data_IF_585696188947
#
_entry.id   IF_585696188947
#
_cell.length_a   1.000
_cell.length_b   1.000
_cell.length_c   1.000
_cell.angle_alpha   90.00
_cell.angle_beta   90.00
_cell.angle_gamma   90.00
#
_symmetry.space_group_name_H-M   'P 1'
#
loop_
_entity.id
_entity.type
_entity.pdbx_description
1 polymer ?
#
# COMPACT_ATOMS: atom_id res chain seq x y z
N UNK A 1 5.51 59.29 -42.60
CA UNK A 1 7.03 59.71 -42.82
C UNK A 1 7.93 59.75 -41.72
N UNK A 2 8.82 59.20 -41.70
CA UNK A 2 10.07 59.44 -41.16
C UNK A 2 10.40 58.88 -39.90
N UNK A 3 11.02 58.66 -38.99
CA UNK A 3 12.67 57.86 -39.62
C UNK A 3 13.27 57.07 -38.55
N UNK A 4 14.08 56.27 -38.60
CA UNK A 4 15.40 55.88 -38.23
C UNK A 4 15.38 55.95 -36.44
N UNK A 5 16.32 54.68 -35.75
CA UNK A 5 17.44 53.61 -35.79
C UNK A 5 18.25 54.72 -34.91
N UNK A 6 18.55 54.05 -34.12
CA UNK A 6 19.99 53.32 -33.83
C UNK A 6 20.38 53.19 -32.33
N UNK A 7 20.70 52.24 -31.41
CA UNK A 7 21.88 51.82 -31.78
C UNK A 7 22.83 52.78 -30.64
N UNK A 8 24.14 52.06 -29.69
CA UNK A 8 23.81 50.90 -28.79
C UNK A 8 25.60 51.15 -27.50
N UNK A 9 25.56 49.64 -27.24
CA UNK A 9 27.01 49.62 -27.05
C UNK A 9 27.52 50.23 -25.24
N UNK A 10 27.63 49.21 -24.76
CA UNK A 10 28.86 48.17 -23.96
C UNK A 10 29.96 49.29 -22.70
N UNK A 11 30.10 48.82 -22.11
CA UNK A 11 31.52 49.55 -20.73
C UNK A 11 31.27 48.51 -20.06
N UNK A 12 32.66 47.64 -20.01
CA UNK A 12 32.83 47.29 -18.11
C UNK A 12 34.43 47.65 -18.75
N UNK A 13 35.44 47.71 -17.84
CA UNK A 13 35.88 46.58 -16.50
C UNK A 13 36.93 47.77 -15.62
N UNK A 14 36.72 47.28 -14.41
CA UNK A 14 38.08 47.28 -13.36
C UNK A 14 37.90 46.93 -12.24
N UNK A 15 38.60 46.23 -11.65
CA UNK A 15 39.86 45.62 -11.05
C UNK A 15 40.08 46.13 -9.99
N UNK A 16 40.46 45.20 -8.53
CA UNK A 16 41.28 45.58 -7.19
C UNK A 16 41.62 44.30 -7.43
N UNK A 17 42.76 43.98 -6.79
CA UNK A 17 43.34 42.60 -6.16
C UNK A 17 44.47 43.14 -5.01
N UNK A 18 44.55 42.14 -3.57
CA UNK A 18 45.68 41.87 -2.92
C UNK A 18 45.46 41.12 -2.27
N UNK A 19 46.28 39.50 -2.34
CA UNK A 19 47.27 39.04 -1.22
C UNK A 19 47.12 39.01 -0.02
N UNK A 20 48.10 37.51 0.40
CA UNK A 20 49.08 36.86 0.29
C UNK A 20 49.02 35.36 0.56
N UNK A 21 49.38 34.07 -0.11
CA UNK A 21 50.39 33.18 -0.30
C UNK A 21 50.82 32.51 1.28
N UNK A 22 51.14 31.28 1.66
CA UNK A 22 51.77 30.35 0.28
C UNK A 22 51.53 28.85 1.16
N UNK A 23 51.88 27.76 -0.18
CA UNK A 23 53.05 26.47 0.73
C UNK A 23 52.47 25.64 1.63
N UNK A 24 52.73 24.51 1.36
CA UNK A 24 52.98 23.55 0.36
C UNK A 24 54.31 22.33 1.10
N UNK A 25 53.47 20.77 0.81
CA UNK A 25 54.17 20.05 0.41
C UNK A 25 55.42 19.32 1.18
N UNK A 26 54.67 17.76 1.98
CA UNK A 26 55.21 16.52 1.23
C UNK A 26 55.61 15.45 2.16
N UNK A 27 55.43 14.27 1.78
CA UNK A 27 55.80 13.07 1.79
C UNK A 27 55.85 12.15 3.37
N UNK A 28 54.69 10.82 3.67
CA UNK A 28 55.44 9.43 3.75
C UNK A 28 54.30 8.37 3.60
N UNK A 29 54.72 7.37 3.07
CA UNK A 29 53.83 6.15 2.64
C UNK A 29 53.51 4.99 3.30
N UNK A 30 52.54 4.22 3.16
CA UNK A 30 51.20 3.06 3.82
C UNK A 30 52.07 2.37 4.67
N UNK A 31 50.57 1.59 5.51
CA UNK A 31 51.02 0.32 6.15
C UNK A 31 49.47 -0.68 5.18
N UNK A 32 50.05 -1.63 5.00
CA UNK A 32 49.86 -2.95 4.77
C UNK A 32 48.52 -3.86 5.32
N UNK A 33 47.52 -4.17 4.73
CA UNK A 33 46.25 -4.79 5.39
C UNK A 33 47.11 -6.03 6.31
N UNK A 34 46.00 -6.30 7.77
CA UNK A 34 46.24 -7.50 7.98
C UNK A 34 44.76 -7.56 8.52
N UNK A 35 43.82 -8.54 8.43
CA UNK A 35 42.98 -9.29 9.47
C UNK A 35 42.19 -8.93 10.37
N UNK A 36 40.80 -8.33 9.40
CA UNK A 36 39.54 -7.89 9.90
C UNK A 36 38.19 -8.78 9.05
N UNK A 37 37.66 -9.75 10.31
CA UNK A 37 36.72 -10.88 10.11
C UNK A 37 35.42 -9.66 9.32
N UNK A 38 35.09 -10.26 8.03
CA UNK A 38 33.90 -9.38 7.89
C UNK A 38 32.74 -9.91 8.91
N UNK A 39 32.35 -9.33 9.62
CA UNK A 39 31.37 -9.46 10.08
C UNK A 39 29.94 -8.91 9.80
N UNK A 40 29.29 -9.71 8.92
CA UNK A 40 27.77 -9.58 8.32
C UNK A 40 27.41 -9.09 9.13
N UNK A 41 26.82 -7.96 9.67
CA UNK A 41 25.65 -7.39 10.37
C UNK A 41 24.69 -7.63 9.44
N UNK A 42 24.02 -8.12 9.94
CA UNK A 42 22.50 -8.38 9.74
C UNK A 42 22.00 -7.20 10.40
N UNK A 43 21.70 -6.44 9.94
CA UNK A 43 20.28 -5.47 9.82
C UNK A 43 19.11 -5.93 10.00
N UNK A 44 19.31 -7.06 10.95
CA UNK A 44 17.43 -7.51 11.19
C UNK A 44 17.00 -5.86 11.38
N UNK A 45 16.09 -5.52 10.72
CA UNK A 45 15.04 -4.22 11.02
C UNK A 45 14.15 -5.14 11.81
N UNK A 46 13.69 -4.77 12.92
CA UNK A 46 12.96 -5.62 13.62
C UNK A 46 11.05 -4.97 12.89
N UNK A 47 10.75 -5.53 12.17
CA UNK A 47 9.44 -5.00 12.30
C UNK A 47 8.76 -4.73 13.53
N UNK A 48 8.65 -3.82 12.96
CA UNK A 48 7.73 -2.76 14.03
C UNK A 48 6.36 -3.39 13.91
N UNK A 49 5.96 -4.12 14.73
CA UNK A 49 4.40 -4.68 15.11
C UNK A 49 3.71 -3.84 15.56
N UNK A 50 2.54 -3.33 15.25
CA UNK A 50 1.80 -2.37 15.29
C UNK A 50 1.12 -2.50 16.97
N UNK A 51 1.76 -1.53 17.57
CA UNK A 51 1.52 -1.70 19.33
C UNK A 51 -0.01 -1.37 19.40
N UNK A 52 -0.43 -2.48 19.34
CA UNK A 52 -1.99 -2.87 20.22
C UNK A 52 -1.54 -2.12 21.56
N UNK A 53 -2.36 -1.50 22.12
CA UNK A 53 -2.50 -0.53 22.91
C UNK A 53 -3.08 -2.10 24.40
N UNK A 54 -2.77 -2.18 25.40
CA UNK A 54 -2.83 -3.08 25.87
C UNK A 54 -4.07 -3.70 26.79
N UNK A 55 -4.80 -4.51 26.34
CA UNK A 55 -5.83 -5.23 27.24
C UNK A 55 -5.24 -6.64 27.66
N UNK A 56 -5.43 -7.13 29.18
CA UNK A 56 -4.65 -7.38 29.59
C UNK A 56 -4.37 -9.26 29.37
N UNK A 57 -4.12 -10.09 29.16
CA UNK A 57 -3.95 -11.54 28.70
C UNK A 57 -3.58 -11.73 29.80
N UNK A 58 -3.70 -12.63 30.84
CA UNK A 58 -3.75 -13.70 31.91
C UNK A 58 -3.32 -14.68 31.26
N UNK A 59 -1.71 -14.96 31.73
CA UNK A 59 -0.97 -16.59 31.53
C UNK A 59 -1.84 -17.52 32.39
N UNK A 60 -2.73 -18.62 31.24
CA UNK A 60 -2.94 -19.92 31.72
C UNK A 60 -1.19 -20.74 32.00
N UNK A 61 -0.94 -20.03 33.64
CA UNK A 61 -0.01 -21.29 34.03
C UNK A 61 -0.74 -22.94 34.45
N UNK A 62 -0.46 -23.56 34.21
CA UNK A 62 -0.96 -25.15 34.79
C UNK A 62 -0.82 -25.30 36.19
N UNK A 63 -1.76 -25.74 36.95
CA UNK A 63 -1.58 -25.69 38.43
C UNK A 63 -2.91 -26.53 38.65
N UNK A 64 -2.45 -27.94 38.55
CA UNK A 64 -3.62 -28.41 39.43
C UNK A 64 -3.58 -28.53 40.49
N UNK A 65 -4.88 -28.30 41.79
CA UNK A 65 -5.35 -27.67 43.05
C UNK A 65 -6.45 -28.15 43.19
N UNK A 66 -7.46 -29.18 43.32
CA UNK A 66 -8.75 -29.33 44.29
C UNK A 66 -9.15 -28.31 44.80
N UNK A 67 -10.61 -28.59 45.01
CA UNK A 67 -11.46 -28.90 45.57
C UNK A 67 -12.66 -28.01 45.84
N UNK A 68 -13.70 -28.19 45.87
CA UNK A 68 -14.89 -28.29 46.90
C UNK A 68 -15.84 -26.68 46.66
N UNK A 69 -16.63 -26.26 46.31
CA UNK A 69 -18.15 -25.72 47.11
C UNK A 69 -19.58 -25.92 46.25
N UNK A 70 -20.29 -27.12 46.46
CA UNK A 70 -21.65 -27.46 46.10
C UNK A 70 -22.13 -26.27 47.08
N UNK A 71 -23.27 -25.61 47.00
CA UNK A 71 -24.53 -25.82 46.61
C UNK A 71 -25.67 -24.94 46.62
N UNK A 72 -27.29 -24.67 46.26
CA UNK A 72 -27.75 -25.80 45.87
C UNK A 72 -28.97 -25.85 44.74
N UNK A 73 -29.56 -26.26 44.08
CA UNK A 73 -30.91 -26.34 43.95
C UNK A 73 -31.05 -27.80 43.61
N UNK A 74 -31.38 -28.14 44.56
CA UNK A 74 -32.86 -29.21 45.07
C UNK A 74 -32.87 -30.63 44.34
N UNK A 75 -32.19 -31.45 45.27
CA UNK A 75 -32.83 -33.07 44.50
C UNK A 75 -34.16 -33.31 44.40
N UNK A 76 -33.93 -34.30 43.33
CA UNK A 76 -35.02 -35.65 43.48
C UNK A 76 -33.98 -36.76 42.79
N UNK A 77 -34.14 -37.33 43.91
CA UNK A 77 -33.46 -38.55 44.14
C UNK A 77 -34.63 -39.91 43.20
N UNK A 78 -34.22 -40.46 42.16
CA UNK A 78 -34.84 -41.56 42.05
C UNK A 78 -33.40 -42.49 41.13
N UNK A 79 -32.93 -43.28 42.09
CA UNK A 79 -31.52 -44.09 41.36
C UNK A 79 -32.01 -45.40 39.96
N UNK A 80 -31.16 -44.74 38.98
CA UNK A 80 -31.25 -46.05 38.28
C UNK A 80 -29.87 -46.13 37.44
N UNK A 81 -29.44 -47.18 37.48
CA UNK A 81 -28.28 -48.48 37.25
C UNK A 81 -26.87 -47.97 36.27
N UNK A 82 -25.83 -48.36 36.43
CA UNK A 82 -24.49 -47.90 36.26
C UNK A 82 -24.69 -48.63 34.98
N UNK A 83 -24.72 -48.14 33.85
CA UNK A 83 -23.72 -47.80 32.33
C UNK A 83 -23.46 -46.51 31.77
N UNK A 84 -23.57 -44.80 32.44
CA UNK A 84 -23.35 -44.36 31.27
C UNK A 84 -21.87 -43.85 30.80
N UNK A 85 -21.55 -44.75 29.52
CA UNK A 85 -20.32 -44.83 29.19
C UNK A 85 -20.70 -42.91 28.60
N UNK A 86 -19.57 -41.80 29.01
CA UNK A 86 -19.32 -40.97 29.31
C UNK A 86 -19.21 -40.82 27.39
N UNK A 87 -20.51 -40.20 26.37
CA UNK A 87 -20.10 -40.24 25.06
C UNK A 87 -18.88 -39.07 24.95
N UNK A 88 -18.34 -39.05 24.68
CA UNK A 88 -17.18 -37.60 24.26
C UNK A 88 -17.85 -37.64 22.90
N UNK A 89 -18.62 -36.37 22.46
CA UNK A 89 -18.77 -35.74 21.30
C UNK A 89 -17.82 -36.01 20.55
N UNK A 90 -18.12 -36.90 19.20
CA UNK A 90 -16.57 -36.82 18.60
C UNK A 90 -17.26 -36.04 17.63
N UNK A 91 -15.80 -35.13 17.25
CA UNK A 91 -15.89 -33.85 16.61
C UNK A 91 -15.84 -34.34 15.58
N UNK A 92 -17.12 -33.73 14.50
CA UNK A 92 -16.98 -34.21 12.86
C UNK A 92 -15.79 -33.11 12.09
N UNK A 93 -14.78 -32.77 12.63
CA UNK A 93 -14.06 -31.73 11.83
C UNK A 93 -13.12 -32.40 11.12
N UNK A 94 -13.10 -31.63 9.54
CA UNK A 94 -12.20 -32.07 8.55
C UNK A 94 -10.90 -31.87 9.08
N UNK A 95 -9.82 -33.15 8.53
CA UNK A 95 -8.69 -32.60 8.94
C UNK A 95 -7.90 -32.01 8.02
N UNK A 96 -7.05 -31.04 8.70
CA UNK A 96 -6.19 -29.72 7.62
C UNK A 96 -5.64 -30.21 6.72
N UNK A 97 -6.37 -29.76 5.17
CA UNK A 97 -5.59 -29.71 4.12
C UNK A 97 -3.86 -29.49 4.03
N UNK A 98 -3.29 -29.12 5.01
CA UNK A 98 -1.66 -29.04 4.77
C UNK A 98 -1.29 -30.16 5.18
N UNK A 99 -2.01 -30.59 6.57
CA UNK A 99 -0.98 -32.28 7.22
C UNK A 99 0.48 -31.47 7.70
N UNK A 100 1.41 -31.78 7.58
CA UNK A 100 2.57 -31.17 8.27
C UNK A 100 3.63 -31.01 6.88
N UNK A 101 2.86 -30.37 5.72
CA UNK A 101 3.85 -29.98 4.39
C UNK A 101 4.54 -28.77 4.98
N UNK A 102 4.31 -27.53 5.75
CA UNK A 102 5.03 -26.71 6.09
C UNK A 102 5.80 -27.07 7.13
N UNK A 103 5.77 -27.71 8.13
CA UNK A 103 6.61 -28.60 9.32
C UNK A 103 7.84 -28.85 8.21
N UNK A 104 8.11 -29.72 7.10
CA UNK A 104 8.83 -29.80 6.86
C UNK A 104 9.43 -28.94 5.11
N UNK A 105 9.19 -27.85 5.12
CA UNK A 105 8.97 -27.16 4.06
C UNK A 105 10.44 -26.56 4.21
N UNK A 106 11.60 -26.80 3.04
CA UNK A 106 12.91 -26.24 3.49
C UNK A 106 12.79 -25.40 1.78
N UNK A 107 13.27 -24.06 2.23
CA UNK A 107 13.36 -23.16 0.67
C UNK A 107 14.51 -23.84 0.08
N UNK A 108 14.60 -24.09 -1.29
CA UNK A 108 15.51 -24.06 -2.44
C UNK A 108 16.48 -22.99 -2.47
N UNK A 109 15.77 -22.13 -2.11
CA UNK A 109 16.87 -21.01 -2.31
C UNK A 109 17.53 -20.47 -0.98
N UNK A 110 17.71 -20.95 0.06
CA UNK A 110 18.15 -20.92 1.80
C UNK A 110 18.94 -22.02 1.39
N UNK A 111 19.27 -22.77 0.87
CA UNK A 111 19.82 -23.71 0.72
C UNK A 111 21.35 -23.29 -0.20
N UNK A 112 20.98 -22.12 -1.19
CA UNK A 112 22.26 -21.44 -1.78
C UNK A 112 22.65 -19.82 -1.08
N UNK A 113 23.58 -19.96 -0.40
CA UNK A 113 23.69 -18.74 0.21
C UNK A 113 23.82 -17.72 -1.06
N UNK A 114 24.76 -18.13 -2.01
CA UNK A 114 25.04 -16.98 -2.82
C UNK A 114 23.83 -17.01 -3.52
N UNK A 115 22.96 -17.65 -4.50
CA UNK A 115 21.72 -17.24 -4.85
C UNK A 115 21.36 -16.12 -3.89
N UNK A 116 20.86 -16.45 -2.57
CA UNK A 116 20.16 -15.37 -1.74
C UNK A 116 20.80 -14.07 -2.10
N UNK A 117 22.35 -14.07 -1.79
CA UNK A 117 22.88 -13.07 -1.56
C UNK A 117 22.65 -11.94 -3.14
N UNK A 118 23.09 -12.64 -4.49
CA UNK A 118 22.51 -11.89 -5.67
C UNK A 118 21.17 -11.55 -5.74
N UNK A 119 20.05 -12.86 -5.18
CA UNK A 119 18.88 -11.59 -5.05
C UNK A 119 18.85 -10.71 -4.45
N UNK A 120 19.34 -10.26 -3.01
CA UNK A 120 19.36 -9.15 -2.24
C UNK A 120 19.71 -8.06 -3.03
N UNK A 121 21.17 -8.29 -3.66
CA UNK A 121 21.74 -7.14 -4.42
C UNK A 121 20.59 -6.67 -5.31
N UNK A 122 20.28 -7.50 -5.99
CA UNK A 122 19.17 -7.04 -7.25
C UNK A 122 17.91 -6.36 -6.47
N UNK A 123 17.38 -6.74 -5.51
CA UNK A 123 16.34 -6.18 -4.60
C UNK A 123 16.86 -5.07 -4.32
N UNK A 124 17.75 -4.90 -3.72
CA UNK A 124 18.53 -3.76 -3.07
C UNK A 124 18.69 -2.17 -4.39
N UNK A 125 19.18 -3.25 -5.46
CA UNK A 125 19.36 -2.33 -6.89
C UNK A 125 18.19 -1.58 -7.20
N UNK A 126 17.40 -2.53 -7.55
CA UNK A 126 16.19 -2.32 -7.57
C UNK A 126 15.31 -0.95 -7.06
N UNK A 127 15.01 -1.37 -5.95
CA UNK A 127 15.12 -0.50 -4.39
C UNK A 127 15.12 1.26 -4.70
N UNK A 128 16.67 0.67 -4.72
CA UNK A 128 16.99 2.45 -5.51
C UNK A 128 16.76 3.08 -6.91
N UNK A 129 16.50 2.11 -7.52
CA UNK A 129 16.30 2.94 -8.75
C UNK A 129 14.42 3.32 -8.52
N UNK A 130 13.31 2.32 -8.07
CA UNK A 130 12.28 3.09 -7.73
C UNK A 130 12.60 4.30 -7.05
N UNK A 131 13.51 4.29 -6.21
CA UNK A 131 13.43 5.64 -5.15
C UNK A 131 13.74 6.71 -6.07
N UNK A 132 14.79 6.49 -7.41
CA UNK A 132 14.87 7.87 -7.89
C UNK A 132 13.78 7.72 -8.96
N UNK A 133 12.91 7.20 -9.31
CA UNK A 133 12.06 7.51 -9.75
C UNK A 133 10.91 8.11 -9.26
N UNK A 134 10.36 7.71 -7.92
CA UNK A 134 9.66 8.28 -6.98
C UNK A 134 10.20 9.94 -6.55
N UNK A 135 11.41 10.33 -6.85
CA UNK A 135 12.39 11.51 -6.08
C UNK A 135 12.39 12.38 -8.04
N UNK A 136 12.09 11.99 -8.64
CA UNK A 136 11.70 12.26 -10.17
C UNK A 136 10.06 12.71 -10.55
N UNK A 137 9.43 12.25 -9.37
CA UNK A 137 8.54 12.09 -9.92
C UNK A 137 6.93 13.53 -9.52
N UNK A 138 8.09 13.98 -8.72
CA UNK A 138 7.94 15.69 -8.30
C UNK A 138 7.76 16.79 -9.60
N UNK A 139 8.24 16.60 -11.03
CA UNK A 139 8.26 17.31 -12.05
C UNK A 139 6.83 16.52 -12.56
N UNK A 140 6.48 15.25 -12.96
CA UNK A 140 5.50 15.02 -13.35
C UNK A 140 3.76 15.40 -13.00
N UNK A 141 2.96 15.51 -13.97
CA UNK A 141 1.51 15.66 -13.47
C UNK A 141 1.16 14.76 -12.26
N UNK A 142 0.19 15.81 -11.68
CA UNK A 142 0.21 15.34 -10.76
C UNK A 142 -1.21 13.76 -10.50
N UNK A 143 -1.58 13.32 -12.02
CA UNK A 143 -2.38 12.01 -12.04
C UNK A 143 -1.22 11.01 -12.17
N UNK A 144 0.57 11.65 -12.69
CA UNK A 144 1.31 10.35 -12.89
C UNK A 144 2.01 10.35 -11.57
N UNK A 145 1.68 10.89 -10.55
CA UNK A 145 2.46 10.87 -9.20
C UNK A 145 1.73 10.15 -8.17
N UNK A 146 0.11 10.12 -8.45
CA UNK A 146 -0.85 9.26 -7.73
C UNK A 146 -1.15 7.89 -8.02
N UNK A 147 -0.39 7.80 -9.35
CA UNK A 147 -0.80 6.52 -10.35
C UNK A 147 1.07 5.82 -9.58
N UNK A 148 1.60 6.15 -9.80
CA UNK A 148 2.88 6.07 -9.47
C UNK A 148 2.85 5.27 -7.66
N UNK A 149 2.03 5.97 -6.82
CA UNK A 149 1.73 5.30 -5.07
C UNK A 149 0.66 4.38 -5.30
N UNK A 150 -0.20 4.23 -6.32
CA UNK A 150 -1.05 3.28 -6.44
C UNK A 150 -0.05 1.95 -6.75
N UNK A 151 0.02 2.36 -7.98
CA UNK A 151 1.25 1.15 -8.60
C UNK A 151 1.92 0.01 -7.54
N UNK A 152 2.26 1.13 -6.40
CA UNK A 152 3.22 0.70 -5.28
C UNK A 152 2.96 0.46 -4.38
N UNK A 153 1.58 0.39 -3.84
CA UNK A 153 0.48 -0.15 -2.73
C UNK A 153 -0.17 -1.24 -3.25
N UNK A 154 -0.30 -1.29 -5.20
CA UNK A 154 -1.07 -2.44 -5.03
C UNK A 154 0.17 -3.62 -5.23
N UNK A 155 0.88 -3.51 -5.54
CA UNK A 155 2.28 -4.28 -5.69
C UNK A 155 2.92 -4.82 -4.44
N UNK A 156 2.19 -4.20 -3.23
CA UNK A 156 2.88 -4.36 -1.72
C UNK A 156 4.12 -3.93 -1.25
N UNK A 157 4.30 -2.64 -2.33
CA UNK A 157 6.14 -2.53 -2.17
C UNK A 157 6.23 -1.36 -1.25
N UNK A 158 5.00 -0.29 -0.99
CA UNK A 158 4.79 0.90 -0.15
C UNK A 158 5.30 0.79 1.15
N UNK A 159 5.74 -0.10 1.64
CA UNK A 159 6.39 -0.47 2.98
C UNK A 159 7.62 -0.04 2.69
N UNK A 160 8.47 -0.52 2.00
CA UNK A 160 9.78 0.18 0.92
C UNK A 160 10.02 1.48 1.35
N UNK A 161 8.98 2.60 1.09
CA UNK A 161 9.42 3.85 0.91
C UNK A 161 8.16 4.72 1.21
N UNK A 162 7.94 4.66 2.82
CA UNK A 162 6.92 4.88 3.63
C UNK A 162 7.27 6.70 3.57
N UNK A 163 8.18 6.84 4.27
CA UNK A 163 8.95 7.97 3.95
C UNK A 163 8.80 8.71 2.57
N UNK A 164 8.94 8.26 1.80
CA UNK A 164 8.77 9.08 0.33
C UNK A 164 7.21 9.10 0.19
N UNK A 165 6.91 8.08 0.33
CA UNK A 165 5.05 8.33 0.07
C UNK A 165 4.63 9.71 0.89
N UNK A 166 4.73 9.46 1.74
CA UNK A 166 4.48 10.24 3.06
C UNK A 166 4.25 11.69 2.52
N UNK A 167 5.54 12.16 2.37
CA UNK A 167 5.77 13.04 1.88
C UNK A 167 5.34 13.47 0.27
N UNK A 168 4.84 12.89 -0.33
CA UNK A 168 4.58 13.16 -1.54
C UNK A 168 2.55 13.13 -1.35
N UNK A 169 2.30 12.74 -0.70
CA UNK A 169 1.09 12.38 -0.31
C UNK A 169 0.36 13.62 0.31
N UNK A 170 1.40 13.91 1.38
CA UNK A 170 1.37 15.24 2.15
C UNK A 170 1.07 16.86 1.32
N UNK A 171 2.05 16.69 0.20
CA UNK A 171 2.45 17.47 -0.70
C UNK A 171 1.01 17.83 -1.54
N UNK A 172 0.44 16.44 -2.09
CA UNK A 172 -0.65 16.42 -2.79
C UNK A 172 -2.12 16.76 -2.34
N UNK A 173 -2.12 16.54 -0.77
CA UNK A 173 -3.09 17.04 -0.09
C UNK A 173 -3.06 18.83 0.21
N UNK A 174 -2.44 19.34 0.57
CA UNK A 174 -1.81 20.05 0.91
C UNK A 174 -2.09 21.56 -0.70
N UNK A 175 -1.57 21.19 -1.69
CA UNK A 175 -1.85 21.58 -3.01
C UNK A 175 -3.32 21.45 -3.39
N UNK A 176 -3.61 20.67 -3.02
CA UNK A 176 -5.50 20.84 -3.15
C UNK A 176 -6.60 21.21 -4.51
N UNK A 177 -5.40 20.83 -5.45
CA UNK A 177 -5.49 21.43 -7.16
C UNK A 177 -6.42 20.30 -8.06
N UNK A 178 -7.63 19.85 -7.30
CA UNK A 178 -8.29 19.32 -8.02
C UNK A 178 -9.39 19.52 -8.66
N UNK A 179 -9.45 20.99 -8.41
CA UNK A 179 -11.27 21.64 -9.37
C UNK A 179 -11.12 21.08 -10.71
N UNK A 180 -9.96 21.50 -11.44
CA UNK A 180 -10.03 21.64 -13.10
C UNK A 180 -9.51 19.97 -13.41
N UNK A 181 -9.73 19.34 -12.70
CA UNK A 181 -9.09 17.44 -12.58
C UNK A 181 -10.16 16.91 -12.83
N UNK A 182 -10.40 15.76 -14.30
CA UNK A 182 -11.25 15.01 -14.58
C UNK A 182 -11.89 13.64 -13.45
N UNK A 183 -12.51 13.18 -13.83
CA UNK A 183 -13.36 12.13 -12.87
C UNK A 183 -12.54 10.87 -12.43
N UNK A 184 -11.81 10.72 -13.44
CA UNK A 184 -10.59 9.54 -12.85
C UNK A 184 -9.90 10.01 -12.15
N UNK A 185 -9.09 11.52 -12.65
CA UNK A 185 -8.07 12.17 -11.60
C UNK A 185 -8.57 12.43 -10.01
N UNK A 186 -9.30 12.74 -9.70
CA UNK A 186 -10.60 13.37 -8.57
C UNK A 186 -11.11 11.87 -7.84
N UNK A 187 -11.41 10.90 -8.64
CA UNK A 187 -11.48 9.51 -7.85
C UNK A 187 -9.74 8.49 -7.40
N UNK A 188 -9.33 8.84 -7.91
CA UNK A 188 -7.79 8.15 -7.57
C UNK A 188 -7.19 9.00 -6.28
N UNK A 189 -7.54 10.45 -6.36
CA UNK A 189 -6.91 11.55 -5.38
C UNK A 189 -7.73 11.48 -4.13
N UNK A 190 -9.32 11.20 -4.51
CA UNK A 190 -9.92 10.50 -2.90
C UNK A 190 -9.92 9.48 -2.75
N UNK A 191 -9.41 8.61 -3.60
CA UNK A 191 -9.20 7.35 -2.89
C UNK A 191 -7.62 6.84 -2.09
N UNK A 192 -6.90 7.73 -2.30
CA UNK A 192 -5.40 7.21 -2.13
C UNK A 192 -5.33 8.67 -1.10
N UNK A 193 -6.10 9.76 -0.75
CA UNK A 193 -5.90 10.75 0.73
C UNK A 193 -7.14 9.61 1.66
N UNK A 194 -7.79 9.40 1.61
CA UNK A 194 -9.01 8.57 2.57
C UNK A 194 -7.92 7.21 3.03
N UNK A 195 -7.53 6.45 2.21
CA UNK A 195 -7.02 5.68 2.23
C UNK A 195 -5.86 5.80 3.30
N UNK A 196 -4.78 6.69 3.23
CA UNK A 196 -4.03 7.12 4.02
C UNK A 196 -4.21 8.15 5.06
N UNK A 197 -5.71 8.28 5.46
CA UNK A 197 -6.27 8.73 6.83
C UNK A 197 -6.70 10.64 6.48
N UNK A 198 -6.27 10.70 5.42
CA UNK A 198 -7.08 12.18 4.91
C UNK A 198 -8.16 12.29 5.14
N UNK A 199 -8.66 13.46 5.50
CA UNK A 199 -9.93 14.15 5.68
C UNK A 199 -10.42 15.10 4.24
N UNK A 200 -11.08 14.14 3.40
CA UNK A 200 -11.24 14.93 1.94
C UNK A 200 -12.81 14.70 1.78
N UNK A 201 -13.64 16.38 1.79
CA UNK A 201 -14.50 16.47 1.74
C UNK A 201 -15.48 15.61 0.28
N UNK A 202 -16.33 14.55 0.23
CA UNK A 202 -16.93 13.71 -0.83
C UNK A 202 -17.47 14.71 -1.90
N UNK A 203 -17.56 16.51 -1.88
CA UNK A 203 -17.89 17.18 -2.64
C UNK A 203 -17.83 17.41 -3.45
N UNK A 204 -16.27 17.12 -4.09
CA UNK A 204 -15.49 17.00 -5.03
C UNK A 204 -16.40 15.98 -6.32
N UNK A 205 -17.18 15.20 -5.65
CA UNK A 205 -17.82 15.09 -7.00
C UNK A 205 -18.88 15.38 -7.36
N UNK A 206 -19.67 16.68 -6.59
CA UNK A 206 -20.90 17.19 -6.89
C UNK A 206 -20.69 17.91 -8.57
N UNK A 207 -19.46 18.32 -8.96
CA UNK A 207 -18.85 18.53 -10.42
C UNK A 207 -19.70 17.92 -11.65
N UNK A 208 -19.87 16.32 -11.24
CA UNK A 208 -19.64 15.10 -12.02
C UNK A 208 -21.66 15.03 -12.20
N UNK A 209 -21.98 15.55 -11.40
CA UNK A 209 -23.29 15.42 -11.34
C UNK A 209 -24.14 15.86 -13.17
N UNK A 210 -25.03 15.41 -13.12
CA UNK A 210 -26.04 16.66 -14.18
C UNK A 210 -27.12 17.09 -13.90
N UNK A 211 -27.95 18.14 -14.21
CA UNK A 211 -29.14 18.87 -13.75
C UNK A 211 -29.71 17.72 -13.05
N UNK A 212 -30.20 17.31 -13.39
CA UNK A 212 -30.77 15.75 -12.90
C UNK A 212 -30.30 15.05 -11.24
N UNK A 213 -29.08 15.86 -11.20
CA UNK A 213 -28.14 15.14 -9.80
C UNK A 213 -28.16 13.75 -10.03
N UNK A 214 -28.01 13.33 -10.70
CA UNK A 214 -27.16 11.52 -11.49
C UNK A 214 -25.63 11.80 -11.88
N UNK A 215 -24.83 10.86 -11.38
CA UNK A 215 -23.77 10.53 -12.35
C UNK A 215 -23.06 10.50 -13.44
N UNK A 216 -23.24 11.08 -14.53
CA UNK A 216 -22.01 11.02 -15.58
C UNK A 216 -20.87 10.48 -16.08
N UNK A 217 -21.07 9.91 -16.56
CA UNK A 217 -19.40 8.52 -16.69
C UNK A 217 -20.17 7.67 -17.71
N UNK A 218 -19.18 7.62 -18.72
CA UNK A 218 -19.77 6.64 -19.66
C UNK A 218 -18.17 5.78 -19.87
N UNK A 219 -16.98 6.20 -19.84
CA UNK A 219 -15.81 5.50 -19.47
C UNK A 219 -15.65 4.64 -18.50
N UNK A 220 -15.52 3.31 -18.98
CA UNK A 220 -15.59 1.84 -17.84
C UNK A 220 -14.14 2.07 -16.63
N UNK A 221 -13.03 2.77 -17.44
CA UNK A 221 -12.32 3.48 -16.23
C UNK A 221 -12.60 4.54 -15.15
N UNK A 222 -13.36 5.34 -15.49
CA UNK A 222 -13.61 6.39 -14.74
C UNK A 222 -15.01 5.76 -13.77
N UNK A 223 -15.66 5.07 -14.65
CA UNK A 223 -16.78 4.50 -13.31
C UNK A 223 -15.91 3.41 -12.18
N UNK A 224 -15.27 2.40 -12.95
CA UNK A 224 -14.44 2.28 -11.74
C UNK A 224 -13.44 2.45 -10.78
N UNK A 225 -12.87 3.95 -11.55
CA UNK A 225 -11.90 4.42 -10.27
C UNK A 225 -13.08 5.16 -9.56
N UNK A 226 -14.36 5.92 -10.08
CA UNK A 226 -15.52 6.61 -9.01
C UNK A 226 -15.62 5.25 -7.98
N UNK A 227 -16.35 3.90 -8.43
CA UNK A 227 -16.46 3.26 -7.90
C UNK A 227 -15.45 2.57 -6.64
N UNK A 228 -14.15 2.27 -6.85
CA UNK A 228 -13.22 2.26 -5.72
C UNK A 228 -12.90 3.48 -5.34
N UNK A 229 -13.38 4.51 -5.01
CA UNK A 229 -13.32 5.86 -4.51
C UNK A 229 -14.79 5.44 -3.31
N UNK A 230 -16.11 5.52 -4.29
CA UNK A 230 -16.77 5.73 -3.50
C UNK A 230 -16.94 4.76 -2.23
N UNK A 231 -16.25 3.33 -2.61
CA UNK A 231 -16.24 2.29 -1.04
C UNK A 231 -15.20 2.76 -0.02
N UNK A 232 -14.60 3.94 -0.46
CA UNK A 232 -14.35 5.00 1.15
C UNK A 232 -15.00 5.33 1.86
N UNK A 233 -16.54 5.43 1.61
CA UNK A 233 -17.41 6.14 2.30
C UNK A 233 -17.45 5.99 3.41
N UNK A 234 -17.86 7.13 4.40
CA UNK A 234 -18.36 6.96 5.59
C UNK A 234 -20.07 7.54 6.07
N UNK A 235 -20.12 7.14 7.23
CA UNK A 235 -21.18 7.54 7.69
C UNK A 235 -21.97 8.80 7.18
N UNK A 236 -22.85 9.08 6.63
CA UNK A 236 -24.00 10.89 6.04
C UNK A 236 -23.80 10.80 4.88
N UNK A 237 -23.01 10.28 4.35
CA UNK A 237 -22.33 10.82 2.90
C UNK A 237 -22.89 10.32 1.51
N UNK A 238 -24.16 11.09 1.28
CA UNK A 238 -25.06 10.56 0.44
C UNK A 238 -24.68 10.79 -1.03
N UNK A 239 -23.97 11.64 -1.40
CA UNK A 239 -22.77 11.65 -2.53
C UNK A 239 -22.38 10.35 -3.06
N UNK A 240 -21.88 9.74 -2.40
CA UNK A 240 -20.71 8.46 -2.22
C UNK A 240 -22.04 6.95 -2.25
N UNK A 241 -22.90 7.42 -1.66
CA UNK A 241 -24.30 6.25 -1.38
C UNK A 241 -24.97 6.24 -2.88
N UNK A 242 -24.60 7.46 -3.38
CA UNK A 242 -25.66 7.51 -4.77
C UNK A 242 -24.14 6.74 -5.63
N UNK A 243 -22.76 7.44 -5.53
CA UNK A 243 -22.27 7.01 -6.42
C UNK A 243 -21.60 5.51 -6.21
N UNK A 244 -21.80 4.73 -5.67
CA UNK A 244 -22.15 3.56 -5.16
C UNK A 244 -22.70 2.58 -6.24
N UNK A 245 -24.15 2.88 -5.85
CA UNK A 245 -25.37 2.34 -6.40
C UNK A 245 -24.99 2.88 -8.27
N UNK A 246 -24.82 4.02 -8.64
CA UNK A 246 -24.68 4.82 -10.41
C UNK A 246 -23.55 3.59 -10.52
N UNK A 247 -22.31 3.45 -10.34
CA UNK A 247 -21.09 3.00 -10.88
C UNK A 247 -21.71 1.06 -10.86
N UNK A 248 -21.94 0.81 -9.29
CA UNK A 248 -22.53 -0.30 -9.78
C UNK A 248 -22.88 -1.13 -10.99
N UNK A 249 -24.31 -0.19 -11.18
CA UNK A 249 -25.18 -0.80 -11.97
C UNK A 249 -24.43 -0.22 -13.67
N UNK A 250 -24.02 0.95 -13.61
CA UNK A 250 -22.55 1.06 -14.93
C UNK A 250 -21.82 -0.30 -15.42
N UNK A 251 -21.32 -0.68 -14.15
CA UNK A 251 -20.11 -1.44 -14.61
C UNK A 251 -20.85 -2.93 -14.96
N UNK A 252 -22.11 -3.33 -14.22
CA UNK A 252 -22.47 -4.10 -14.79
C UNK A 252 -22.81 -4.40 -15.93
N UNK A 253 -23.54 -3.16 -16.26
CA UNK A 253 -23.62 -3.22 -17.95
C UNK A 253 -22.56 -3.12 -19.08
N UNK A 254 -21.60 -2.24 -18.51
CA UNK A 254 -20.42 -2.29 -19.47
C UNK A 254 -19.67 -3.97 -19.40
N UNK A 255 -19.63 -4.10 -18.44
CA UNK A 255 -18.72 -5.42 -18.04
C UNK A 255 -19.72 -6.56 -19.21
N UNK A 256 -20.92 -6.47 -19.77
CA UNK A 256 -21.55 -7.64 -21.12
C UNK A 256 -20.53 -6.92 -22.19
N UNK A 257 -19.99 -5.67 -22.64
CA UNK A 257 -19.09 -5.42 -24.27
C UNK A 257 -17.70 -5.40 -23.51
N UNK A 258 -17.40 -5.27 -22.30
CA UNK A 258 -15.94 -5.18 -21.67
C UNK A 258 -14.82 -6.45 -22.05
N UNK A 259 -13.86 -6.36 -23.08
CA UNK A 259 -12.71 -7.77 -22.58
C UNK A 259 -11.64 -7.34 -22.59
N UNK A 260 -10.94 -8.53 -22.31
CA UNK A 260 -9.47 -8.28 -22.14
C UNK A 260 -8.81 -7.68 -20.16
N UNK A 261 -8.21 -7.50 -19.98
CA UNK A 261 -7.32 -7.15 -18.21
C UNK A 261 -8.26 -6.04 -18.00
N UNK A 262 -8.83 -5.49 -18.50
CA UNK A 262 -9.99 -4.73 -17.60
C UNK A 262 -10.97 -4.95 -17.34
N UNK A 263 -12.16 -5.86 -18.44
CA UNK A 263 -12.96 -6.47 -17.94
C UNK A 263 -12.66 -7.60 -16.63
N UNK A 264 -11.61 -7.74 -17.21
CA UNK A 264 -11.31 -9.12 -15.55
C UNK A 264 -11.04 -7.89 -14.24
N UNK A 265 -10.50 -7.04 -14.28
CA UNK A 265 -10.25 -6.09 -13.15
C UNK A 265 -12.08 -5.43 -12.79
N UNK A 266 -12.96 -5.13 -13.88
CA UNK A 266 -14.04 -4.84 -13.23
C UNK A 266 -14.79 -5.74 -12.56
N UNK A 267 -15.02 -6.83 -12.65
CA UNK A 267 -15.28 -8.64 -12.62
C UNK A 267 -14.85 -8.39 -10.81
N UNK A 268 -13.47 -8.35 -10.99
CA UNK A 268 -13.49 -8.52 -9.59
C UNK A 268 -13.80 -7.28 -8.67
N UNK A 269 -14.03 -5.77 -9.45
CA UNK A 269 -14.13 -5.23 -8.66
C UNK A 269 -15.67 -5.32 -8.06
N UNK A 270 -16.51 -6.07 -8.90
CA UNK A 270 -17.85 -6.26 -8.36
C UNK A 270 -17.97 -7.17 -7.49
N UNK A 271 -17.05 -8.25 -7.50
CA UNK A 271 -16.87 -8.71 -6.01
C UNK A 271 -16.40 -8.77 -4.97
N UNK A 272 -15.45 -7.97 -5.06
CA UNK A 272 -14.91 -7.24 -3.80
C UNK A 272 -14.01 -6.37 -4.29
N UNK A 273 -14.90 -4.90 -3.40
CA UNK A 273 -14.37 -3.90 -3.65
C UNK A 273 -12.91 -3.28 -3.51
N UNK A 274 -12.25 -2.58 -4.39
CA UNK A 274 -11.03 -2.65 -3.76
C UNK A 274 -10.19 -2.38 -2.72
N UNK A 275 -11.25 -1.37 -1.76
CA UNK A 275 -10.76 -1.16 -0.42
C UNK A 275 -10.61 -2.20 0.61
N UNK A 276 -11.72 -3.29 0.02
CA UNK A 276 -11.91 -4.08 1.17
C UNK A 276 -10.74 -5.70 0.38
N UNK A 277 -10.20 -5.53 -0.61
CA UNK A 277 -9.19 -6.68 -0.71
C UNK A 277 -8.17 -6.73 0.25
N UNK A 278 -8.14 -8.17 0.41
CA UNK A 278 -6.76 -8.69 1.21
C UNK A 278 -5.14 -8.28 0.19
N UNK A 279 -4.64 -7.29 0.41
CA UNK A 279 -3.60 -6.91 0.07
C UNK A 279 -2.47 -7.53 -0.85
N UNK A 280 -1.87 -8.65 0.10
CA UNK A 280 -1.39 -9.82 -1.12
C UNK A 280 -2.13 -10.60 -1.68
N UNK A 281 -2.66 -10.96 -1.91
CA UNK A 281 -3.53 -11.74 -2.75
C UNK A 281 -3.94 -10.78 -4.06
N UNK A 282 -4.24 -9.47 -3.59
CA UNK A 282 -4.19 -8.11 -4.69
C UNK A 282 -2.57 -8.51 -5.96
N UNK A 283 -2.19 -7.97 -4.72
CA UNK A 283 -0.76 -7.87 -5.62
C UNK A 283 0.05 -9.23 -6.34
N UNK A 284 -0.50 -10.33 -5.75
CA UNK A 284 0.08 -11.72 -7.21
C UNK A 284 -0.86 -11.57 -7.89
N UNK A 285 -1.92 -11.09 -7.91
CA UNK A 285 -3.36 -11.24 -8.80
C UNK A 285 -3.13 -9.85 -10.07
N UNK A 286 -2.33 -8.80 -9.62
CA UNK A 286 -1.89 -7.45 -10.24
C UNK A 286 -0.81 -7.25 -10.80
N UNK A 287 0.01 -8.20 -10.40
CA UNK A 287 1.13 -8.61 -10.86
C UNK A 287 1.49 -9.73 -12.19
N UNK A 288 0.50 -10.32 -12.04
CA UNK A 288 0.21 -11.59 -13.30
C UNK A 288 -0.33 -10.76 -14.22
N UNK A 289 -1.29 -9.73 -13.88
CA UNK A 289 -2.07 -8.84 -15.17
C UNK A 289 -1.00 -8.06 -16.15
N UNK A 290 0.11 -7.41 -15.10
CA UNK A 290 0.59 -6.47 -15.67
C UNK A 290 1.42 -6.87 -16.24
N UNK A 291 2.75 -8.26 -15.96
CA UNK A 291 3.16 -8.83 -16.90
C UNK A 291 3.12 -9.28 -18.26
N UNK A 292 1.73 -9.75 -18.54
CA UNK A 292 0.63 -10.00 -20.01
C UNK A 292 0.18 -9.10 -20.62
N UNK A 293 0.59 -7.22 -19.99
CA UNK A 293 0.07 -6.77 -21.07
C UNK A 293 0.95 -5.46 -20.51
N UNK A 294 2.86 -5.30 -21.30
CA UNK A 294 3.41 -4.44 -20.46
C UNK A 294 3.08 -3.01 -21.33
#
# INVERSE_FOLDING_TARGET
MQTTRCVGLAFLPAKGSHHHKAAGASAAAPPVLIGGSVKLVLLSRQLVCFSWSRHRVRTWASAAAASSATTPRQELLEEEDGNQIISRNVSNFEPSVWGDFFLTYSSPLASSTQQLTRMIERANHLTRNVSKIISASSNCSLYERMQLINVLERLCLDHLFKEELNVILSEIYKTNDISGSDLQTTALWFYLLRKHGYQVSPDVFAKFKDEQGNFAANNPLDVLSLYNAAYLRTNGEIILDEAVSFTKRSLESLLTNLQGPLAHEVKCALEIPLPRRVRIYEAVGYFKRKQKNP
#
